data_IF_500705933277
#
_entry.id   IF_500705933277
#
_cell.length_a   1.000
_cell.length_b   1.000
_cell.length_c   1.000
_cell.angle_alpha   90.00
_cell.angle_beta   90.00
_cell.angle_gamma   90.00
#
_symmetry.space_group_name_H-M   'P 1'
#
loop_
_entity.id
_entity.type
_entity.pdbx_description
1 polymer ?
#
# COMPACT_ATOMS: atom_id res chain seq x y z
N UNK A 1 1.35 -6.51 -15.47
CA UNK A 1 0.79 -6.50 -14.22
C UNK A 1 -0.92 -7.05 -14.44
N UNK A 2 -0.79 -8.68 -14.42
CA UNK A 2 -2.74 -9.15 -13.44
C UNK A 2 -3.31 -8.22 -13.21
N UNK A 3 -4.22 -7.84 -13.16
CA UNK A 3 -5.54 -7.51 -12.34
C UNK A 3 -5.58 -7.71 -11.23
N UNK A 4 -5.05 -6.74 -9.98
CA UNK A 4 -5.88 -7.20 -8.92
C UNK A 4 -7.14 -6.90 -9.35
N UNK A 5 -8.23 -7.85 -8.95
CA UNK A 5 -9.29 -8.51 -8.73
C UNK A 5 -9.48 -7.60 -7.32
N UNK A 6 -9.94 -6.59 -7.32
CA UNK A 6 -11.31 -5.60 -6.25
C UNK A 6 -11.85 -6.63 -5.97
N UNK A 7 -11.59 -7.32 -4.95
CA UNK A 7 -12.57 -8.23 -4.18
C UNK A 7 -13.86 -7.63 -3.10
N UNK A 8 -14.80 -7.20 -3.08
CA UNK A 8 -15.67 -6.26 -2.66
C UNK A 8 -15.54 -7.00 -0.69
N UNK A 9 -14.85 -6.45 -0.24
CA UNK A 9 -14.39 -6.88 1.41
C UNK A 9 -16.18 -7.08 2.28
N UNK A 10 -17.13 -6.39 1.51
CA UNK A 10 -17.88 -6.32 2.52
C UNK A 10 -19.53 -7.02 1.66
N UNK A 11 -19.50 -8.39 2.39
CA UNK A 11 -20.63 -8.90 2.31
C UNK A 11 -21.66 -8.27 3.26
N UNK A 12 -22.68 -7.46 3.58
CA UNK A 12 -23.29 -7.01 4.56
C UNK A 12 -23.99 -7.79 5.36
N UNK A 13 -24.91 -8.10 6.53
CA UNK A 13 -25.53 -8.61 7.48
C UNK A 13 -26.48 -8.42 6.95
N UNK A 14 -27.72 -9.33 6.59
CA UNK A 14 -28.61 -8.95 6.58
C UNK A 14 -29.40 -8.16 8.33
N UNK A 15 -29.82 -6.78 7.85
CA UNK A 15 -29.73 -6.10 8.85
C UNK A 15 -30.86 -7.14 10.12
N UNK A 16 -30.33 -6.68 11.20
CA UNK A 16 -31.39 -7.34 12.13
C UNK A 16 -33.07 -6.23 12.48
N UNK A 17 -32.80 -5.32 11.65
CA UNK A 17 -33.98 -4.28 11.25
C UNK A 17 -35.13 -4.51 11.21
N UNK A 18 -35.06 -6.07 10.25
CA UNK A 18 -36.65 -6.45 9.97
C UNK A 18 -37.45 -7.14 10.82
N UNK A 19 -37.37 -7.03 12.12
CA UNK A 19 -38.57 -7.81 12.84
C UNK A 19 -38.66 -6.78 14.12
N UNK A 20 -37.95 -5.51 14.41
CA UNK A 20 -38.66 -4.51 15.69
C UNK A 20 -39.81 -3.69 14.89
N UNK A 21 -41.13 -4.22 14.85
CA UNK A 21 -42.72 -3.16 14.75
C UNK A 21 -42.88 -3.86 16.31
N UNK A 22 -42.94 -2.64 16.86
CA UNK A 22 -43.79 -2.15 18.04
C UNK A 22 -45.29 -3.10 18.31
N UNK A 23 -45.66 -3.71 17.18
CA UNK A 23 -46.88 -4.76 16.90
C UNK A 23 -46.32 -6.09 17.55
N UNK A 24 -44.87 -6.43 17.89
CA UNK A 24 -44.78 -7.83 17.88
C UNK A 24 -44.42 -7.76 19.60
N UNK A 25 -44.20 -6.42 19.93
CA UNK A 25 -43.85 -6.30 20.95
C UNK A 25 -45.29 -6.48 22.38
N UNK A 26 -46.22 -5.92 21.54
CA UNK A 26 -47.49 -6.42 21.88
C UNK A 26 -48.33 -8.17 22.19
N UNK A 27 -47.81 -8.37 20.71
CA UNK A 27 -48.27 -9.97 20.71
C UNK A 27 -47.52 -10.76 21.36
N UNK A 28 -46.76 -10.72 21.48
CA UNK A 28 -45.55 -11.67 22.28
C UNK A 28 -46.27 -11.55 23.92
N UNK A 29 -46.74 -10.47 24.38
CA UNK A 29 -47.25 -10.29 25.78
C UNK A 29 -48.58 -11.00 25.70
N UNK A 30 -49.21 -11.47 24.80
CA UNK A 30 -50.79 -12.08 24.39
C UNK A 30 -50.56 -13.84 24.53
N UNK A 31 -49.15 -13.97 24.07
CA UNK A 31 -49.11 -15.69 23.61
C UNK A 31 -48.44 -16.31 24.72
N UNK A 32 -48.30 -15.88 25.62
CA UNK A 32 -47.45 -16.39 27.24
C UNK A 32 -48.01 -17.28 28.19
N UNK A 33 -49.65 -17.77 27.91
CA UNK A 33 -50.40 -18.54 28.62
C UNK A 33 -50.25 -19.96 28.38
N UNK A 34 -49.57 -20.88 28.56
CA UNK A 34 -50.03 -21.92 29.09
C UNK A 34 -48.12 -22.50 28.86
N UNK A 35 -47.71 -22.41 29.86
CA UNK A 35 -47.00 -23.64 30.79
C UNK A 35 -46.10 -23.29 31.53
N UNK A 36 -46.79 -23.50 32.81
CA UNK A 36 -46.21 -23.16 33.86
C UNK A 36 -45.81 -24.86 34.46
N UNK A 37 -44.33 -24.66 33.82
CA UNK A 37 -43.63 -25.94 35.53
C UNK A 37 -42.87 -24.74 36.10
N UNK A 38 -43.44 -24.36 37.41
CA UNK A 38 -42.25 -23.74 38.20
C UNK A 38 -40.64 -23.99 38.51
N UNK A 39 -40.36 -22.93 38.45
CA UNK A 39 -38.52 -22.93 37.99
C UNK A 39 -38.41 -22.92 39.58
N UNK A 40 -37.38 -23.93 39.60
CA UNK A 40 -36.79 -24.39 41.23
C UNK A 40 -35.50 -22.75 41.10
N UNK A 41 -35.62 -21.73 41.85
CA UNK A 41 -35.03 -20.61 42.49
C UNK A 41 -34.08 -20.97 42.03
N UNK A 42 -33.36 -20.38 40.90
CA UNK A 42 -31.78 -20.26 40.43
C UNK A 42 -31.38 -20.25 39.33
N UNK A 43 -31.69 -21.15 38.41
CA UNK A 43 -31.42 -21.29 37.14
C UNK A 43 -32.24 -20.50 36.65
N UNK A 44 -31.85 -19.85 35.10
CA UNK A 44 -32.57 -19.45 34.04
C UNK A 44 -32.90 -20.53 33.27
N UNK A 45 -34.33 -21.03 32.75
CA UNK A 45 -34.64 -22.33 32.20
C UNK A 45 -34.33 -22.09 30.98
N UNK A 46 -33.80 -23.13 30.37
CA UNK A 46 -33.57 -22.75 28.68
C UNK A 46 -34.75 -22.99 27.97
N UNK A 47 -35.84 -22.70 27.27
CA UNK A 47 -36.96 -21.96 26.50
C UNK A 47 -36.54 -22.48 25.23
N UNK A 48 -38.16 -22.96 24.60
CA UNK A 48 -37.74 -23.59 22.81
C UNK A 48 -38.85 -22.46 22.38
N UNK A 49 -38.59 -21.38 22.10
CA UNK A 49 -39.63 -21.05 21.16
C UNK A 49 -39.63 -21.21 19.40
N UNK A 50 -40.93 -21.56 18.84
CA UNK A 50 -40.70 -21.23 17.48
C UNK A 50 -42.02 -19.90 17.22
N UNK A 51 -41.29 -18.85 16.51
CA UNK A 51 -41.85 -17.65 15.87
C UNK A 51 -42.58 -17.44 14.96
N UNK A 52 -43.80 -16.64 14.52
CA UNK A 52 -44.30 -17.08 13.45
C UNK A 52 -43.82 -16.50 12.36
N UNK A 53 -42.49 -16.38 12.06
CA UNK A 53 -42.15 -16.06 10.50
C UNK A 53 -41.04 -17.44 10.55
N UNK A 54 -41.13 -18.20 11.50
CA UNK A 54 -40.36 -19.42 11.05
C UNK A 54 -39.16 -19.38 11.73
N UNK A 55 -38.52 -18.30 12.42
CA UNK A 55 -37.39 -18.64 12.78
C UNK A 55 -37.57 -19.02 14.40
N UNK A 56 -36.71 -19.86 15.35
CA UNK A 56 -36.63 -20.69 16.17
C UNK A 56 -35.46 -19.89 17.31
N UNK A 57 -35.64 -19.88 18.49
CA UNK A 57 -34.49 -19.50 19.27
C UNK A 57 -34.83 -20.54 20.76
N UNK A 58 -33.71 -21.00 21.10
CA UNK A 58 -33.70 -21.89 22.05
C UNK A 58 -32.17 -21.54 22.78
N UNK A 59 -32.88 -20.62 24.10
CA UNK A 59 -31.69 -20.32 25.34
C UNK A 59 -33.12 -19.65 26.37
N UNK A 60 -32.03 -18.69 26.91
CA UNK A 60 -32.06 -18.11 28.61
C UNK A 60 -33.43 -17.07 27.84
N UNK A 61 -34.35 -16.64 28.87
CA UNK A 61 -35.58 -16.10 28.45
C UNK A 61 -36.11 -15.47 29.95
N UNK A 62 -36.37 -13.73 29.73
CA UNK A 62 -36.34 -13.22 31.20
C UNK A 62 -37.27 -12.67 30.59
N UNK A 63 -38.49 -12.04 31.20
CA UNK A 63 -39.48 -10.91 31.31
C UNK A 63 -40.12 -11.06 29.84
N UNK A 64 -40.00 -12.42 28.80
CA UNK A 64 -40.20 -12.35 27.21
C UNK A 64 -39.22 -11.78 26.36
N UNK A 65 -38.52 -11.46 26.82
CA UNK A 65 -37.22 -11.23 26.29
C UNK A 65 -35.57 -12.08 26.08
N UNK A 66 -35.18 -12.51 24.77
CA UNK A 66 -34.25 -13.54 24.58
C UNK A 66 -32.87 -12.68 25.48
N UNK A 67 -32.05 -13.30 26.63
CA UNK A 67 -31.48 -12.91 27.05
C UNK A 67 -29.81 -13.64 28.00
N UNK A 68 -29.15 -14.00 28.27
CA UNK A 68 -27.92 -14.38 28.25
C UNK A 68 -27.77 -15.30 27.08
N UNK A 69 -27.45 -16.83 27.33
CA UNK A 69 -26.79 -17.64 26.45
C UNK A 69 -28.47 -18.46 25.57
N UNK A 70 -28.00 -18.42 23.87
CA UNK A 70 -29.42 -19.05 23.09
C UNK A 70 -28.67 -19.65 21.97
N UNK A 71 -29.47 -20.14 21.15
CA UNK A 71 -29.07 -20.10 19.84
C UNK A 71 -30.69 -20.03 19.00
N UNK A 72 -30.27 -18.79 17.91
CA UNK A 72 -31.36 -18.34 17.49
C UNK A 72 -31.13 -19.15 15.88
N UNK A 73 -31.82 -19.13 14.78
CA UNK A 73 -32.00 -19.69 13.72
C UNK A 73 -32.92 -19.48 12.76
N UNK A 74 -32.47 -18.45 11.79
CA UNK A 74 -33.54 -18.06 10.93
C UNK A 74 -34.20 -18.98 10.21
N UNK A 75 -35.44 -18.54 9.67
CA UNK A 75 -36.07 -19.36 8.60
C UNK A 75 -35.26 -19.63 7.02
N UNK A 76 -33.96 -18.27 6.81
CA UNK A 76 -33.34 -18.48 6.10
C UNK A 76 -32.34 -19.95 5.88
N UNK A 77 -31.95 -20.42 7.60
CA UNK A 77 -31.30 -21.55 7.88
C UNK A 77 -30.26 -20.27 8.43
N UNK A 78 -29.62 -19.31 8.36
CA UNK A 78 -28.75 -18.49 8.83
C UNK A 78 -28.99 -19.17 10.31
N UNK A 79 -27.88 -18.92 11.52
CA UNK A 79 -28.01 -19.07 13.10
C UNK A 79 -26.70 -18.42 13.72
N UNK A 80 -27.46 -18.28 15.31
CA UNK A 80 -26.52 -17.35 16.06
C UNK A 80 -26.27 -18.42 16.72
N UNK A 81 -25.16 -18.40 17.30
CA UNK A 81 -24.93 -19.07 19.10
C UNK A 81 -24.38 -18.67 19.75
N UNK A 82 -24.70 -18.01 20.85
CA UNK A 82 -24.48 -16.91 21.58
C UNK A 82 -25.05 -16.04 22.94
N UNK A 83 -24.47 -15.09 23.16
CA UNK A 83 -24.98 -14.18 23.99
C UNK A 83 -26.18 -13.35 23.97
N UNK A 84 -27.15 -13.33 24.27
CA UNK A 84 -28.16 -12.47 23.81
C UNK A 84 -28.26 -11.22 24.95
N UNK A 85 -28.76 -9.94 24.90
CA UNK A 85 -28.96 -8.77 25.79
C UNK A 85 -29.91 -8.10 24.73
N UNK A 86 -31.35 -7.93 25.85
CA UNK A 86 -32.93 -7.45 25.13
C UNK A 86 -32.99 -7.96 23.69
N UNK A 87 -33.20 -9.11 23.48
CA UNK A 87 -33.65 -9.48 22.11
C UNK A 87 -31.94 -9.51 21.09
N UNK A 88 -31.10 -9.18 21.25
CA UNK A 88 -30.15 -9.12 20.50
C UNK A 88 -28.64 -9.49 20.49
N UNK A 89 -28.13 -10.11 19.89
CA UNK A 89 -26.70 -10.98 19.66
C UNK A 89 -25.90 -9.49 20.51
N UNK A 90 -25.40 -10.22 21.74
CA UNK A 90 -24.47 -9.16 22.37
C UNK A 90 -23.04 -10.36 22.95
N UNK A 91 -22.46 -9.31 23.27
CA UNK A 91 -20.99 -10.03 23.99
C UNK A 91 -20.42 -11.46 22.97
N UNK A 92 -20.36 -12.38 23.43
CA UNK A 92 -19.17 -13.37 22.47
C UNK A 92 -20.54 -14.26 22.03
N UNK A 93 -20.74 -14.73 20.39
CA UNK A 93 -21.02 -15.49 19.79
C UNK A 93 -20.40 -16.05 18.72
N UNK A 94 -21.02 -17.20 17.74
CA UNK A 94 -20.55 -17.46 16.36
C UNK A 94 -22.11 -17.08 15.47
N UNK A 95 -21.93 -17.07 14.38
CA UNK A 95 -23.06 -16.58 13.29
C UNK A 95 -22.10 -17.34 12.30
N UNK A 96 -23.56 -18.10 11.84
CA UNK A 96 -23.43 -18.75 10.52
C UNK A 96 -24.28 -18.19 9.47
N UNK A 97 -23.60 -18.55 8.44
CA UNK A 97 -24.88 -17.83 7.18
C UNK A 97 -24.67 -19.20 6.39
N UNK A 98 -26.17 -19.43 5.89
CA UNK A 98 -26.46 -20.43 5.30
C UNK A 98 -25.34 -20.60 3.68
N UNK A 99 -24.97 -19.47 3.34
CA UNK A 99 -24.00 -19.27 1.88
C UNK A 99 -22.37 -19.81 2.54
N UNK A 100 -22.30 -20.72 3.70
CA UNK A 100 -21.12 -20.88 4.23
C UNK A 100 -20.06 -20.22 4.99
N UNK A 101 -20.35 -18.68 5.19
CA UNK A 101 -19.94 -17.81 5.62
C UNK A 101 -19.80 -18.14 7.50
N UNK A 102 -18.91 -17.83 7.71
CA UNK A 102 -19.16 -17.73 9.43
C UNK A 102 -18.28 -16.33 10.30
N UNK A 103 -18.80 -16.15 11.27
CA UNK A 103 -18.21 -14.82 11.88
C UNK A 103 -17.95 -15.60 13.34
N UNK A 104 -16.72 -15.65 14.50
CA UNK A 104 -16.69 -16.38 15.82
C UNK A 104 -16.42 -14.75 16.52
N UNK A 105 -16.92 -14.08 17.42
CA UNK A 105 -16.23 -12.85 17.60
C UNK A 105 -17.31 -12.27 18.87
N UNK A 106 -16.98 -10.98 18.72
CA UNK A 106 -17.59 -10.00 19.84
C UNK A 106 -18.82 -9.40 19.32
N UNK A 107 -19.94 -9.33 19.51
CA UNK A 107 -21.32 -8.26 18.95
C UNK A 107 -21.77 -7.22 20.14
N UNK A 108 -22.02 -6.46 19.45
CA UNK A 108 -22.64 -5.12 20.11
C UNK A 108 -24.25 -4.73 19.59
N UNK A 109 -25.15 -5.07 20.61
CA UNK A 109 -26.76 -4.24 19.77
C UNK A 109 -26.62 -4.99 18.37
N UNK A 110 -26.51 -6.41 18.07
CA UNK A 110 -26.48 -7.36 17.09
C UNK A 110 -25.58 -6.88 16.21
N UNK A 111 -24.90 -5.88 16.29
CA UNK A 111 -24.18 -6.10 15.02
C UNK A 111 -22.45 -6.65 15.69
N UNK A 112 -21.52 -7.05 14.61
CA UNK A 112 -20.38 -7.26 14.74
C UNK A 112 -19.81 -5.98 15.57
N UNK A 113 -18.66 -6.28 16.54
CA UNK A 113 -17.95 -5.31 16.93
C UNK A 113 -16.36 -6.04 17.84
N UNK A 114 -15.62 -4.98 18.14
CA UNK A 114 -14.40 -5.57 18.93
C UNK A 114 -13.62 -6.21 17.93
N UNK A 115 -13.21 -7.64 18.85
CA UNK A 115 -12.66 -8.69 18.04
C UNK A 115 -13.00 -9.81 17.58
N UNK A 116 -12.69 -10.06 16.13
CA UNK A 116 -13.39 -11.83 15.90
C UNK A 116 -12.68 -12.18 14.49
N UNK A 117 -13.39 -13.10 14.03
CA UNK A 117 -13.20 -13.84 13.07
C UNK A 117 -13.77 -14.42 12.13
N UNK A 118 -13.76 -13.54 10.52
CA UNK A 118 -14.86 -13.87 9.54
C UNK A 118 -14.42 -14.52 8.75
N UNK A 119 -15.01 -15.64 8.19
CA UNK A 119 -14.30 -16.78 7.09
C UNK A 119 -15.46 -16.58 6.12
N UNK A 120 -14.73 -16.65 4.99
CA UNK A 120 -15.68 -16.80 3.77
C UNK A 120 -15.82 -17.87 3.09
N UNK A 121 -16.88 -18.18 2.24
CA UNK A 121 -17.28 -19.54 1.63
C UNK A 121 -16.24 -20.15 0.78
N UNK A 122 -15.30 -18.93 0.49
CA UNK A 122 -14.29 -19.14 -1.07
C UNK A 122 -13.23 -19.47 -0.02
N UNK A 123 -12.76 -19.50 1.22
CA UNK A 123 -11.54 -19.94 2.43
C UNK A 123 -10.86 -18.41 2.88
N UNK A 124 -11.39 -17.17 2.13
CA UNK A 124 -10.94 -16.45 2.71
C UNK A 124 -10.98 -16.24 4.33
N UNK A 125 -10.13 -15.67 5.22
CA UNK A 125 -10.34 -15.63 6.26
C UNK A 125 -9.42 -13.73 6.62
N UNK A 126 -10.55 -13.19 8.05
CA UNK A 126 -10.04 -12.26 8.29
C UNK A 126 -10.32 -12.41 9.79
N UNK A 127 -9.08 -12.03 10.82
CA UNK A 127 -9.15 -11.87 12.08
C UNK A 127 -8.58 -10.10 12.65
N UNK A 128 -9.09 -9.84 13.15
CA UNK A 128 -8.90 -8.84 13.75
C UNK A 128 -10.17 -7.79 14.68
N UNK A 129 -10.15 -6.70 14.11
CA UNK A 129 -11.30 -5.61 14.81
C UNK A 129 -12.49 -5.45 14.08
N UNK A 130 -13.38 -5.79 14.81
CA UNK A 130 -14.95 -4.93 14.02
C UNK A 130 -15.58 -3.56 14.53
N UNK A 131 -16.01 -2.98 13.89
CA UNK A 131 -16.63 -1.71 14.57
C UNK A 131 -18.20 -1.55 13.66
N UNK A 132 -19.28 -2.10 14.23
CA UNK A 132 -20.57 -1.75 13.41
C UNK A 132 -20.54 -2.41 12.04
N UNK A 133 -20.05 -4.06 12.42
CA UNK A 133 -20.40 -4.84 11.33
C UNK A 133 -19.29 -4.71 10.22
N UNK A 134 -18.19 -4.01 10.24
CA UNK A 134 -17.78 -3.04 9.48
C UNK A 134 -16.29 -3.36 9.77
N UNK A 135 -14.91 -4.31 9.35
CA UNK A 135 -13.06 -4.32 9.74
C UNK A 135 -12.82 -2.54 9.39
N UNK A 136 -12.76 -2.28 10.45
CA UNK A 136 -11.80 -1.49 11.18
C UNK A 136 -10.85 -1.18 12.22
N UNK A 137 -9.44 -0.88 12.16
CA UNK A 137 -8.09 -0.89 12.95
C UNK A 137 -7.54 -2.22 12.91
N UNK A 138 -6.34 -2.54 13.40
CA UNK A 138 -5.96 -3.49 13.37
C UNK A 138 -6.60 -4.70 13.04
N UNK A 139 -6.12 -5.88 12.04
CA UNK A 139 -6.18 -7.02 11.41
C UNK A 139 -5.40 -7.77 10.85
N UNK A 140 -5.78 -8.71 10.62
CA UNK A 140 -5.11 -9.75 9.53
C UNK A 140 -5.90 -10.87 8.76
N UNK A 141 -5.82 -10.14 7.57
CA UNK A 141 -6.36 -11.11 6.23
C UNK A 141 -5.56 -11.88 5.47
N UNK A 142 -5.85 -13.22 5.31
CA UNK A 142 -5.48 -14.51 4.67
C UNK A 142 -6.76 -14.58 3.37
N UNK A 143 -5.90 -14.57 2.17
CA UNK A 143 -7.04 -15.25 1.41
C UNK A 143 -6.90 -16.41 0.93
N UNK A 144 -7.76 -17.17 0.23
CA UNK A 144 -7.52 -18.66 -0.20
C UNK A 144 -6.32 -19.03 -0.90
N UNK A 145 -5.80 -18.02 -1.55
CA UNK A 145 -4.51 -18.32 -2.55
C UNK A 145 -3.81 -18.03 -1.85
N UNK A 146 -3.75 -17.67 -0.45
CA UNK A 146 -2.49 -17.84 0.45
C UNK A 146 -1.78 -16.29 0.24
N UNK A 147 -2.35 -15.18 -0.16
CA UNK A 147 -1.90 -14.20 0.17
C UNK A 147 -2.35 -13.49 1.48
N UNK A 148 -1.66 -12.88 2.11
CA UNK A 148 -1.78 -12.30 3.77
C UNK A 148 -1.74 -10.95 3.49
N UNK A 149 -2.25 -10.04 4.41
CA UNK A 149 -2.03 -8.82 5.18
C UNK A 149 -2.44 -8.64 6.33
N UNK A 150 -1.59 -8.07 6.88
CA UNK A 150 -1.74 -7.56 8.58
C UNK A 150 -1.08 -5.87 8.42
N UNK A 151 -2.14 -5.43 8.86
CA UNK A 151 -2.23 -3.76 9.37
C UNK A 151 -3.36 -3.52 9.63
N UNK A 152 -3.35 -1.94 9.24
CA UNK A 152 -4.79 -1.02 9.38
C UNK A 152 -6.05 -1.47 8.63
N UNK A 153 -7.12 -1.19 8.49
CA UNK A 153 -8.41 -1.06 8.15
C UNK A 153 -8.95 0.07 8.41
N UNK A 154 -9.48 0.53 7.03
CA UNK A 154 -10.90 1.37 7.47
C UNK A 154 -11.88 1.65 7.11
N UNK A 155 -12.98 1.23 7.65
CA UNK A 155 -14.41 0.80 6.45
C UNK A 155 -14.60 -0.34 5.57
N UNK A 156 -13.90 -1.61 5.84
CA UNK A 156 -13.35 -2.48 4.87
C UNK A 156 -11.91 -2.62 4.41
N UNK A 157 -11.44 -1.00 4.12
CA UNK A 157 -10.51 -1.03 2.95
C UNK A 157 -9.22 -1.17 3.83
N UNK A 158 -8.04 -1.57 3.30
CA UNK A 158 -6.77 -1.96 3.56
C UNK A 158 -6.12 -0.11 3.75
N UNK A 159 -5.29 0.10 5.14
CA UNK A 159 -5.12 1.74 4.98
C UNK A 159 -3.83 1.80 5.88
N UNK A 160 -3.72 3.20 6.58
CA UNK A 160 -2.51 3.00 6.98
C UNK A 160 -1.44 2.35 7.33
N UNK A 161 -0.63 1.99 7.79
CA UNK A 161 0.32 0.90 7.83
C UNK A 161 0.22 -0.69 8.10
N UNK A 162 0.90 -1.37 6.85
CA UNK A 162 0.81 -2.38 6.84
C UNK A 162 1.95 -3.18 5.80
N UNK A 163 1.40 -4.91 5.82
CA UNK A 163 2.30 -5.16 5.26
C UNK A 163 1.80 -6.43 4.35
N UNK A 164 1.47 -6.77 2.86
CA UNK A 164 0.63 -7.51 2.06
C UNK A 164 2.86 -8.61 1.96
N UNK A 165 1.59 -9.56 1.69
CA UNK A 165 2.89 -10.83 1.36
C UNK A 165 1.69 -11.59 -0.08
N UNK A 166 2.05 -11.96 -1.54
CA UNK A 166 1.45 -12.40 -1.95
C UNK A 166 2.02 -14.42 -2.12
N UNK A 167 1.64 -14.99 -2.52
CA UNK A 167 2.16 -16.47 -2.91
C UNK A 167 2.81 -16.67 -4.18
N UNK A 168 3.04 -15.44 -5.29
CA UNK A 168 4.10 -15.57 -5.59
C UNK A 168 5.64 -14.95 -5.29
N UNK A 169 5.60 -15.13 -3.74
CA UNK A 169 6.52 -14.54 -3.13
C UNK A 169 7.46 -13.25 -3.15
N UNK A 170 6.16 -12.23 -3.59
CA UNK A 170 6.44 -10.58 -3.73
C UNK A 170 5.77 -10.47 -2.34
N UNK A 171 6.42 -8.90 -1.91
CA UNK A 171 6.15 -8.42 -0.92
C UNK A 171 6.28 -7.15 -0.52
N UNK A 172 4.97 -6.48 0.29
CA UNK A 172 5.05 -5.11 0.20
C UNK A 172 4.86 -5.03 1.74
N UNK A 173 5.37 -3.74 2.30
CA UNK A 173 5.28 -2.98 3.28
C UNK A 173 5.24 -1.73 3.49
N UNK A 174 4.26 -0.87 3.85
CA UNK A 174 4.76 0.57 3.87
C UNK A 174 3.13 1.30 4.40
N UNK A 175 2.55 2.10 3.86
CA UNK A 175 1.48 3.12 3.63
C UNK A 175 0.54 2.21 2.68
N UNK A 176 -0.94 2.38 3.10
CA UNK A 176 -1.91 1.89 2.67
C UNK A 176 -3.20 3.04 2.48
N UNK A 177 -3.55 3.19 1.33
CA UNK A 177 -4.98 4.46 1.38
C UNK A 177 -5.84 3.94 0.15
N UNK A 178 -7.04 3.23 0.69
CA UNK A 178 -8.42 2.85 -0.23
C UNK A 178 -7.99 1.29 -0.70
N UNK A 179 -7.37 0.46 -0.03
CA UNK A 179 -6.76 -0.78 -0.07
C UNK A 179 -5.52 -0.77 -1.24
N UNK A 180 -4.97 0.40 -1.62
CA UNK A 180 -3.40 -0.06 -2.50
C UNK A 180 -2.70 0.76 -1.75
N UNK A 181 -1.21 -0.15 -2.28
CA UNK A 181 0.05 0.73 -1.80
C UNK A 181 0.30 2.29 -1.91
N UNK A 182 -0.03 3.59 -1.24
CA UNK A 182 0.59 4.88 -1.05
C UNK A 182 1.63 5.42 -0.33
N UNK A 183 1.95 6.35 -0.39
CA UNK A 183 3.04 7.04 0.44
C UNK A 183 4.14 6.54 0.42
N UNK A 184 4.87 5.92 1.57
CA UNK A 184 6.36 5.34 1.64
C UNK A 184 6.14 4.07 2.04
N UNK A 185 7.01 3.02 1.20
CA UNK A 185 6.70 1.61 1.19
C UNK A 185 8.00 0.76 0.46
N UNK A 186 8.48 -0.09 0.81
CA UNK A 186 9.19 -1.34 0.24
C UNK A 186 8.43 -2.02 -0.32
N UNK A 187 8.54 -2.56 -1.53
CA UNK A 187 8.50 -3.68 -2.40
C UNK A 187 9.47 -4.44 -2.85
N UNK A 188 9.30 -5.60 -2.40
CA UNK A 188 10.12 -6.52 -2.89
C UNK A 188 9.38 -8.05 -3.85
N UNK A 189 10.35 -7.74 -4.78
CA UNK A 189 9.78 -8.68 -6.05
C UNK A 189 9.67 -10.54 -5.96
N UNK A 190 9.00 -11.02 -6.51
CA UNK A 190 9.67 -12.49 -6.75
C UNK A 190 10.84 -12.76 -7.42
N UNK A 191 11.43 -11.76 -8.12
CA UNK A 191 12.81 -11.83 -8.88
C UNK A 191 14.04 -11.58 -8.10
N UNK A 192 13.57 -10.65 -6.80
CA UNK A 192 14.47 -10.63 -5.89
C UNK A 192 14.80 -8.98 -6.08
N UNK A 193 14.32 -8.38 -7.09
CA UNK A 193 14.41 -7.05 -6.80
C UNK A 193 13.57 -6.35 -5.55
N UNK A 194 14.56 -5.18 -5.35
CA UNK A 194 13.22 -4.37 -4.42
C UNK A 194 13.68 -3.02 -4.37
N UNK A 195 11.86 -1.99 -4.37
CA UNK A 195 12.20 -0.76 -4.55
C UNK A 195 11.50 -0.17 -3.15
N UNK A 196 12.54 0.70 -3.03
CA UNK A 196 12.21 1.57 -1.79
C UNK A 196 11.58 2.87 -1.70
N UNK A 197 10.75 3.87 -1.79
CA UNK A 197 10.47 5.00 -2.11
C UNK A 197 9.03 5.21 -2.12
N UNK A 198 8.08 6.00 -2.77
CA UNK A 198 6.96 7.11 -3.25
C UNK A 198 5.93 5.93 -3.65
N UNK A 199 4.75 5.70 -3.15
CA UNK A 199 4.20 5.10 -3.95
C UNK A 199 2.68 5.95 -4.38
N UNK A 200 1.60 5.75 -5.13
CA UNK A 200 0.45 5.79 -5.63
C UNK A 200 -0.92 5.12 -6.51
N UNK A 201 -1.60 5.40 -5.69
CA UNK A 201 -2.54 4.28 -6.40
C UNK A 201 -1.85 2.80 -6.84
N UNK A 202 -1.19 2.30 -6.40
CA UNK A 202 -0.19 0.75 -6.34
C UNK A 202 1.05 0.89 -6.72
N UNK A 203 1.30 2.10 -7.87
CA UNK A 203 2.47 2.34 -8.98
C UNK A 203 3.51 3.28 -8.05
N UNK A 204 4.92 3.04 -8.19
CA UNK A 204 6.00 3.53 -7.96
C UNK A 204 6.28 4.84 -8.57
N UNK A 205 6.21 5.93 -7.56
CA UNK A 205 6.05 7.31 -8.31
C UNK A 205 6.89 8.22 -7.30
N UNK A 206 7.03 9.81 -7.38
CA UNK A 206 8.00 10.53 -7.13
C UNK A 206 9.50 9.89 -6.65
N UNK A 207 10.63 9.99 -5.86
CA UNK A 207 11.37 9.68 -5.23
C UNK A 207 11.52 8.30 -4.71
N UNK A 208 12.45 7.33 -5.78
CA UNK A 208 13.12 6.20 -4.61
C UNK A 208 14.18 5.34 -5.23
N UNK A 209 14.26 4.15 -4.50
CA UNK A 209 15.72 3.45 -4.90
C UNK A 209 14.89 2.09 -5.61
N UNK A 210 15.84 1.86 -6.62
CA UNK A 210 15.37 0.32 -7.17
C UNK A 210 16.96 -0.46 -6.93
N UNK A 211 16.91 -1.83 -6.20
CA UNK A 211 17.98 -2.76 -6.32
C UNK A 211 17.79 -3.54 -7.10
N UNK A 212 18.68 -4.23 -7.90
CA UNK A 212 18.87 -5.59 -8.67
C UNK A 212 19.51 -6.59 -8.24
N UNK A 213 19.34 -7.86 -7.79
CA UNK A 213 20.06 -8.63 -7.17
C UNK A 213 21.14 -9.18 -7.79
N UNK A 214 21.88 -8.61 -8.75
CA UNK A 214 23.30 -8.27 -8.94
C UNK A 214 24.10 -7.94 -8.75
N UNK A 215 23.40 -6.60 -7.80
CA UNK A 215 24.33 -5.50 -7.06
C UNK A 215 24.18 -4.58 -7.46
N UNK A 216 23.57 -4.21 -8.78
CA UNK A 216 22.98 -2.77 -9.13
C UNK A 216 21.74 -1.89 -8.69
N UNK A 217 21.77 -0.85 -8.80
CA UNK A 217 20.98 -0.02 -8.02
C UNK A 217 20.63 1.39 -8.97
N UNK A 218 19.25 1.68 -9.06
CA UNK A 218 19.28 3.15 -9.50
C UNK A 218 18.17 3.87 -8.43
N UNK A 219 18.50 5.28 -8.19
CA UNK A 219 17.88 6.31 -7.15
C UNK A 219 17.75 7.15 -8.60
N UNK A 220 16.48 8.09 -8.38
CA UNK A 220 15.57 8.82 -9.14
C UNK A 220 14.62 8.87 -9.08
N UNK A 221 13.73 9.57 -9.52
CA UNK A 221 12.34 9.88 -10.22
C UNK A 221 11.35 8.85 -10.66
N UNK A 222 10.32 8.48 -10.38
CA UNK A 222 9.53 7.37 -11.12
C UNK A 222 8.55 8.16 -11.57
N UNK A 223 7.45 7.73 -12.30
CA UNK A 223 6.39 8.25 -12.95
C UNK A 223 5.41 6.91 -13.27
N UNK A 224 4.28 6.64 -12.98
CA UNK A 224 3.49 5.35 -13.04
C UNK A 224 4.69 3.90 -13.35
N UNK A 225 5.83 3.99 -12.13
CA UNK A 225 6.21 2.53 -12.26
C UNK A 225 7.39 2.95 -13.58
N UNK A 226 7.70 4.14 -14.33
CA UNK A 226 8.80 4.23 -15.10
C UNK A 226 9.76 4.99 -14.50
N UNK A 227 10.87 5.28 -14.58
CA UNK A 227 12.02 5.80 -14.04
C UNK A 227 11.93 6.98 -14.96
N UNK A 228 12.04 8.13 -14.77
CA UNK A 228 12.00 9.20 -15.62
C UNK A 228 13.07 10.53 -14.94
N UNK A 229 13.17 11.70 -15.21
CA UNK A 229 13.53 12.94 -15.06
C UNK A 229 15.32 12.66 -14.70
N UNK A 230 15.84 12.96 -13.82
CA UNK A 230 16.90 12.91 -13.10
C UNK A 230 17.34 11.69 -12.25
N UNK A 231 18.29 11.15 -12.37
CA UNK A 231 18.67 9.49 -11.67
C UNK A 231 20.11 9.08 -11.68
N UNK A 232 20.40 7.91 -10.53
CA UNK A 232 21.96 8.07 -10.95
C UNK A 232 21.55 6.75 -10.79
N UNK A 233 22.15 5.47 -11.55
CA UNK A 233 23.00 3.97 -11.82
C UNK A 233 23.78 3.92 -11.41
N UNK A 234 23.92 2.92 -9.65
CA UNK A 234 25.02 2.62 -9.57
C UNK A 234 25.60 0.98 -10.40
N UNK A 235 26.35 0.69 -10.63
CA UNK A 235 26.80 -0.69 -11.40
C UNK A 235 27.21 -0.93 -10.01
N UNK A 236 27.67 -2.69 -9.87
CA UNK A 236 27.94 -3.28 -8.97
C UNK A 236 29.59 -3.15 -9.27
N UNK A 237 30.04 -3.30 -10.74
CA UNK A 237 31.70 -3.16 -10.79
C UNK A 237 32.18 -1.51 -10.57
N UNK A 238 31.18 -0.63 -9.96
CA UNK A 238 31.47 0.49 -9.29
C UNK A 238 31.70 1.98 -10.59
N UNK A 239 31.04 1.66 -11.44
CA UNK A 239 30.50 2.52 -12.32
C UNK A 239 29.27 3.21 -12.26
N UNK A 240 29.04 4.30 -12.03
CA UNK A 240 28.15 5.53 -11.65
C UNK A 240 27.68 6.21 -12.96
N UNK A 241 26.79 6.48 -13.39
CA UNK A 241 26.05 6.96 -14.44
C UNK A 241 25.02 8.22 -13.64
N UNK A 242 24.97 8.98 -14.13
CA UNK A 242 24.09 10.47 -13.56
C UNK A 242 23.46 10.83 -14.78
N UNK A 243 21.77 11.37 -14.95
CA UNK A 243 21.88 11.74 -16.10
C UNK A 243 20.25 11.52 -15.90
N UNK A 244 19.60 12.08 -17.16
CA UNK A 244 18.58 11.97 -17.37
C UNK A 244 17.43 10.71 -17.67
N UNK A 245 16.85 10.64 -17.54
CA UNK A 245 15.60 9.12 -17.84
C UNK A 245 13.88 9.28 -18.29
N UNK A 246 13.78 8.91 -19.86
CA UNK A 246 12.57 8.53 -20.02
C UNK A 246 12.16 7.02 -20.21
N UNK A 247 10.75 6.68 -19.48
CA UNK A 247 10.34 5.73 -19.87
C UNK A 247 11.39 4.17 -19.68
N UNK A 248 12.23 4.48 -18.67
CA UNK A 248 12.95 3.71 -17.62
C UNK A 248 13.99 3.89 -18.55
N UNK A 249 14.37 4.13 -19.74
CA UNK A 249 15.85 3.86 -20.48
C UNK A 249 16.37 5.28 -19.87
N UNK A 250 17.58 5.43 -20.59
CA UNK A 250 18.59 6.55 -20.03
C UNK A 250 17.95 7.31 -21.22
N UNK A 251 18.31 8.73 -20.98
CA UNK A 251 17.67 9.68 -22.30
C UNK A 251 18.59 11.13 -21.79
N UNK A 252 18.92 12.04 -23.12
CA UNK A 252 18.95 13.45 -23.00
C UNK A 252 20.47 13.18 -22.39
N UNK A 253 20.92 13.70 -21.53
CA UNK A 253 22.50 13.96 -21.25
C UNK A 253 22.52 13.40 -19.90
N UNK A 254 24.05 13.24 -19.47
CA UNK A 254 24.66 12.31 -18.38
C UNK A 254 26.00 12.33 -18.46
N UNK A 255 26.45 11.83 -16.87
CA UNK A 255 28.02 11.56 -17.07
C UNK A 255 27.67 10.22 -16.50
N UNK A 256 28.97 9.53 -16.86
CA UNK A 256 29.55 7.88 -16.61
C UNK A 256 30.57 8.65 -15.76
N UNK A 257 30.82 7.88 -14.98
CA UNK A 257 32.01 7.69 -13.77
C UNK A 257 32.57 5.96 -13.93
N UNK A 258 33.61 5.99 -14.33
CA UNK A 258 34.42 4.24 -13.98
C UNK A 258 34.91 4.46 -13.02
N UNK A 259 35.26 3.05 -12.67
CA UNK A 259 36.40 3.32 -11.00
C UNK A 259 38.00 3.26 -11.59
N UNK A 260 38.31 4.43 -11.06
CA UNK A 260 39.84 4.70 -11.96
C UNK A 260 40.23 5.86 -13.27
N UNK A 261 39.15 5.60 -13.96
CA UNK A 261 39.09 6.60 -14.89
C UNK A 261 38.59 7.42 -14.99
N UNK A 262 38.74 8.42 -16.34
CA UNK A 262 38.04 9.79 -16.40
C UNK A 262 36.50 10.15 -16.22
N UNK A 263 35.74 10.95 -16.17
CA UNK A 263 34.71 11.00 -16.11
C UNK A 263 34.12 11.29 -17.83
N UNK A 264 33.06 10.79 -18.25
CA UNK A 264 32.44 10.82 -19.71
C UNK A 264 30.86 11.27 -19.71
N UNK A 265 30.98 12.13 -20.90
CA UNK A 265 29.37 12.91 -21.03
C UNK A 265 28.96 12.05 -22.01
N UNK A 266 27.87 11.76 -21.76
CA UNK A 266 26.92 10.81 -22.67
C UNK A 266 25.43 11.43 -23.04
N UNK A 267 25.27 11.63 -24.67
CA UNK A 267 24.04 11.78 -24.77
C UNK A 267 23.34 10.69 -25.20
N UNK A 268 22.04 10.56 -24.41
CA UNK A 268 21.21 9.46 -25.03
C UNK A 268 19.60 9.39 -25.64
N UNK A 269 19.20 8.74 -26.93
CA UNK A 269 18.02 9.26 -27.17
C UNK A 269 17.44 7.73 -27.42
N UNK A 270 16.41 7.74 -25.82
CA UNK A 270 15.84 6.31 -26.41
C UNK A 270 16.39 5.27 -25.32
N UNK A 271 17.29 5.53 -24.81
CA UNK A 271 18.29 4.20 -24.38
C UNK A 271 19.17 4.12 -25.30
N UNK A 272 19.96 4.95 -26.73
CA UNK A 272 20.75 4.88 -27.51
C UNK A 272 21.69 5.29 -27.24
N UNK A 273 22.68 5.15 -27.14
CA UNK A 273 23.56 6.45 -26.73
C UNK A 273 24.25 7.02 -28.11
N UNK A 274 24.33 7.98 -28.15
CA UNK A 274 24.55 9.12 -29.35
C UNK A 274 25.73 9.44 -29.68
N UNK A 275 26.72 10.08 -28.19
CA UNK A 275 27.83 10.71 -27.81
C UNK A 275 28.41 10.26 -26.87
N UNK A 276 29.52 9.95 -26.51
CA UNK A 276 30.12 10.16 -25.49
C UNK A 276 31.56 10.34 -26.50
N UNK A 277 32.04 11.71 -24.53
CA UNK A 277 33.05 12.13 -24.78
C UNK A 277 33.69 12.12 -23.20
N UNK A 278 34.97 12.28 -23.25
CA UNK A 278 35.95 12.24 -21.83
C UNK A 278 35.91 13.25 -21.59
N UNK A 279 35.29 14.07 -20.18
CA UNK A 279 35.19 15.47 -19.57
C UNK A 279 37.22 15.54 -19.25
N UNK A 280 37.78 16.42 -19.92
CA UNK A 280 38.78 16.86 -19.89
C UNK A 280 38.91 18.30 -19.16
N UNK A 281 39.86 18.83 -18.44
CA UNK A 281 39.76 20.17 -18.21
C UNK A 281 40.37 21.28 -19.91
N UNK A 282 38.90 21.86 -20.37
CA UNK A 282 39.52 22.11 -21.95
C UNK A 282 40.40 23.48 -21.41
N UNK A 283 41.72 23.50 -21.38
CA UNK A 283 42.62 24.77 -21.51
C UNK A 283 42.17 26.17 -22.46
N UNK A 284 41.74 25.93 -23.76
CA UNK A 284 41.30 26.50 -24.49
C UNK A 284 39.97 26.96 -24.41
N UNK A 285 39.26 26.85 -23.31
CA UNK A 285 38.23 27.43 -23.59
C UNK A 285 37.05 27.04 -21.82
N UNK A 286 37.77 28.44 -21.57
CA UNK A 286 37.56 28.40 -19.91
C UNK A 286 36.18 28.79 -19.82
N UNK A 287 35.14 28.28 -18.72
CA UNK A 287 34.38 28.69 -18.56
C UNK A 287 34.16 28.44 -16.93
N UNK A 288 34.03 30.05 -15.91
CA UNK A 288 33.67 30.19 -14.66
C UNK A 288 31.98 30.16 -14.18
N UNK A 289 31.12 29.94 -13.54
CA UNK A 289 29.43 29.76 -13.43
C UNK A 289 29.42 29.24 -11.73
N UNK A 290 28.73 30.46 -11.11
CA UNK A 290 28.40 29.88 -10.01
C UNK A 290 29.75 29.73 -8.97
N UNK A 291 31.02 29.82 -8.91
CA UNK A 291 32.08 29.77 -8.61
C UNK A 291 32.97 28.77 -8.84
N UNK A 292 32.80 27.71 -9.71
CA UNK A 292 32.95 26.44 -10.47
C UNK A 292 33.26 26.59 -11.53
N UNK A 293 34.29 25.45 -11.86
CA UNK A 293 35.16 25.50 -13.04
C UNK A 293 34.34 24.42 -14.38
N UNK A 294 33.67 24.72 -15.53
CA UNK A 294 33.31 24.35 -16.07
C UNK A 294 33.98 23.67 -17.77
N UNK A 295 33.80 22.26 -17.89
CA UNK A 295 33.98 22.02 -19.37
C UNK A 295 32.61 22.43 -20.21
N UNK A 296 33.03 23.03 -21.31
CA UNK A 296 32.33 23.85 -22.56
C UNK A 296 32.71 23.31 -23.57
N UNK A 297 31.17 22.46 -24.19
CA UNK A 297 31.66 21.85 -25.36
C UNK A 297 31.01 22.69 -26.48
N UNK A 298 31.78 23.06 -26.64
CA UNK A 298 31.55 24.12 -28.75
C UNK A 298 32.96 24.51 -29.36
N UNK A 299 33.11 24.73 -30.25
CA UNK A 299 34.28 25.08 -31.16
C UNK A 299 34.32 26.27 -31.30
N UNK A 300 33.42 27.21 -30.47
CA UNK A 300 33.59 28.72 -30.12
C UNK A 300 33.65 28.93 -29.18
N UNK A 301 34.94 29.58 -29.31
CA UNK A 301 35.77 30.27 -27.95
C UNK A 301 36.74 31.28 -28.62
N UNK A 302 37.03 32.43 -27.47
CA UNK A 302 37.08 33.79 -27.91
C UNK A 302 37.80 34.31 -26.79
N UNK A 303 39.13 34.04 -27.41
CA UNK A 303 40.60 34.34 -26.18
C UNK A 303 40.54 33.63 -25.38
N UNK A 304 40.31 32.24 -25.42
CA UNK A 304 40.61 30.90 -24.08
C UNK A 304 38.95 31.02 -23.44
N UNK A 305 37.56 31.94 -24.02
CA UNK A 305 36.86 31.56 -22.68
C UNK A 305 35.75 31.07 -24.08
N UNK A 306 35.10 30.33 -23.22
CA UNK A 306 33.50 29.97 -23.75
C UNK A 306 32.63 30.77 -24.30
N UNK A 307 32.24 30.88 -25.75
CA UNK A 307 31.83 31.56 -26.30
C UNK A 307 30.20 31.46 -27.06
N UNK A 308 28.95 31.32 -27.54
CA UNK A 308 28.09 30.59 -28.46
C UNK A 308 27.29 29.76 -27.90
N UNK A 309 26.70 29.13 -27.84
CA UNK A 309 25.47 28.17 -27.94
C UNK A 309 26.05 26.54 -27.17
N UNK A 310 25.95 25.90 -26.29
CA UNK A 310 26.58 25.03 -25.90
C UNK A 310 26.26 23.78 -24.60
N UNK A 311 26.56 22.83 -24.57
CA UNK A 311 26.77 22.00 -23.67
C UNK A 311 27.83 22.51 -22.18
N UNK A 312 27.05 22.60 -21.29
CA UNK A 312 28.51 23.02 -20.33
C UNK A 312 28.10 21.50 -18.93
N UNK A 313 29.42 21.62 -18.53
CA UNK A 313 29.22 20.76 -17.37
C UNK A 313 29.86 21.02 -16.16
N UNK A 314 29.40 21.10 -14.80
CA UNK A 314 31.00 21.38 -14.02
C UNK A 314 32.08 20.42 -13.66
N UNK A 315 33.18 20.34 -13.78
CA UNK A 315 34.39 19.79 -13.57
C UNK A 315 34.13 18.65 -12.50
N UNK A 316 33.31 18.66 -11.53
CA UNK A 316 32.88 17.97 -10.38
C UNK A 316 32.04 17.16 -10.75
N UNK A 317 31.39 17.22 -12.15
CA UNK A 317 30.05 16.43 -12.11
C UNK A 317 28.50 16.50 -11.52
N UNK A 318 28.42 17.90 -11.00
CA UNK A 318 27.35 17.71 -10.20
C UNK A 318 26.30 18.57 -10.90
N UNK A 319 26.70 19.60 -12.16
CA UNK A 319 25.83 20.61 -12.26
C UNK A 319 26.26 20.80 -14.01
N UNK A 320 25.01 20.44 -14.45
CA UNK A 320 24.71 20.44 -16.39
C UNK A 320 24.31 21.57 -16.72
N UNK A 321 24.48 22.29 -17.78
CA UNK A 321 23.47 23.37 -18.72
C UNK A 321 24.02 22.84 -19.82
N UNK A 322 22.83 21.97 -20.04
CA UNK A 322 22.23 21.02 -21.54
C UNK A 322 22.31 21.74 -23.05
N UNK A 323 22.16 23.13 -22.17
CA UNK A 323 21.94 24.32 -23.81
C UNK A 323 21.79 25.84 -22.94
N UNK A 324 23.34 25.96 -22.76
CA UNK A 324 23.94 27.67 -22.26
C UNK A 324 23.85 28.15 -23.35
N UNK A 325 23.83 29.52 -23.38
CA UNK A 325 24.52 30.89 -24.60
C UNK A 325 25.50 31.59 -23.25
N UNK A 326 26.40 31.35 -23.54
CA UNK A 326 27.99 31.63 -23.18
C UNK A 326 28.56 33.10 -23.90
N UNK A 327 28.59 33.94 -23.22
CA UNK A 327 29.32 35.19 -23.72
C UNK A 327 30.81 35.49 -22.62
N UNK A 328 32.21 35.10 -23.31
CA UNK A 328 33.56 35.48 -23.03
C UNK A 328 33.11 34.89 -21.81
N UNK A 329 32.70 33.91 -21.63
CA UNK A 329 33.29 32.88 -20.34
C UNK A 329 32.36 33.19 -19.09
N UNK A 330 31.09 33.91 -20.02
CA UNK A 330 29.77 33.77 -18.68
C UNK A 330 28.57 33.18 -19.11
N UNK A 331 27.67 32.59 -18.35
CA UNK A 331 26.70 32.55 -18.44
C UNK A 331 25.36 33.44 -18.76
N UNK A 332 24.95 33.18 -19.75
CA UNK A 332 23.69 34.87 -20.50
C UNK A 332 22.32 33.67 -20.40
N UNK A 333 22.28 32.97 -20.69
CA UNK A 333 20.77 31.85 -20.69
C UNK A 333 21.07 30.03 -20.51
N UNK A 334 20.41 30.00 -19.51
CA UNK A 334 20.24 28.72 -20.16
C UNK A 334 19.94 28.23 -18.70
N UNK A 335 19.32 26.66 -18.49
CA UNK A 335 18.83 26.14 -16.80
C UNK A 335 20.10 25.32 -16.58
N UNK A 336 20.35 25.45 -15.24
CA UNK A 336 21.03 24.72 -14.59
C UNK A 336 20.72 23.40 -14.08
N UNK A 337 21.05 22.41 -13.88
CA UNK A 337 20.53 21.39 -13.74
C UNK A 337 21.44 20.63 -12.67
N UNK A 338 20.85 20.22 -11.45
CA UNK A 338 21.46 19.51 -10.65
C UNK A 338 21.52 18.26 -10.68
N UNK A 339 22.68 17.51 -10.95
CA UNK A 339 22.84 15.74 -10.93
C UNK A 339 22.67 15.10 -9.45
N UNK A 340 22.09 14.47 -9.29
CA UNK A 340 21.95 14.55 -7.81
C UNK A 340 22.65 13.44 -6.97
N UNK A 341 23.50 13.72 -5.92
CA UNK A 341 23.60 12.95 -5.10
C UNK A 341 23.15 12.19 -4.54
N UNK A 342 23.73 10.63 -4.81
CA UNK A 342 23.17 10.10 -3.64
C UNK A 342 23.82 9.61 -2.52
N UNK A 343 22.29 10.21 -1.57
CA UNK A 343 23.24 9.75 -0.50
C UNK A 343 23.63 7.94 0.04
N UNK A 344 24.69 7.64 -0.45
CA UNK A 344 24.95 6.02 0.15
C UNK A 344 24.08 5.62 1.33
N UNK A 345 23.63 6.25 2.52
CA UNK A 345 22.75 5.97 3.61
C UNK A 345 21.49 5.94 3.60
N UNK A 346 20.78 5.86 2.38
CA UNK A 346 19.45 5.57 1.92
C UNK A 346 19.27 3.87 2.78
N UNK A 347 19.94 3.73 4.00
CA UNK A 347 20.23 1.85 4.30
C UNK A 347 18.58 1.95 4.79
N UNK A 348 18.50 0.36 3.92
CA UNK A 348 17.40 -0.27 4.39
C UNK A 348 16.63 -0.41 5.63
N UNK A 349 17.71 0.15 6.64
CA UNK A 349 17.34 0.43 8.40
C UNK A 349 16.13 0.58 8.89
N UNK A 350 15.23 1.28 7.87
CA UNK A 350 14.02 2.06 8.62
C UNK A 350 12.95 0.83 8.45
N UNK A 351 13.02 0.17 7.64
CA UNK A 351 12.07 -1.19 7.38
C UNK A 351 12.63 -2.49 7.44
N UNK A 352 13.54 -3.00 8.76
CA UNK A 352 13.99 -3.90 8.82
C UNK A 352 14.22 -3.78 10.54
N UNK A 353 13.10 -4.65 10.97
CA UNK A 353 13.26 -5.72 12.42
C UNK A 353 12.13 -5.01 13.41
N UNK A 354 10.94 -6.04 12.84
CA UNK A 354 9.20 -6.32 13.87
C UNK A 354 8.88 -7.85 13.57
#
# INVERSE_FOLDING_TARGET
>A
MSGEQSYPLAGSLPEFSGVYNETLKMLRKLFLFYLTLLPLAGYPATQIITLSNGDSYEGEIRDGIFEGSGLYVWASGDRYEGQFLNDLPHGTGTYQWVDGRSYEGTFLAGKRHGIGVLTWSNGDKYKGSFKANRIEGQGEFSWANQDTYNGEFVANLRSGKGKMRWHTGQSYEGDFLDGTPHGQGHLVYSDGRQYIGEFAQGLRTGKGTLYWPNGNRYTGAFVQDNRTGLGVIHWRDGTIYRGEFFENSQSGWGIKEQPGGQPEIQQWRSGALQLERILVENVTCSLSHMGRQWMFDSTQCINGLAHGTGLAVSLDGRLLIPKGKFILGQMVSGSVLEIPEVDPDTSISEFGSG
#
